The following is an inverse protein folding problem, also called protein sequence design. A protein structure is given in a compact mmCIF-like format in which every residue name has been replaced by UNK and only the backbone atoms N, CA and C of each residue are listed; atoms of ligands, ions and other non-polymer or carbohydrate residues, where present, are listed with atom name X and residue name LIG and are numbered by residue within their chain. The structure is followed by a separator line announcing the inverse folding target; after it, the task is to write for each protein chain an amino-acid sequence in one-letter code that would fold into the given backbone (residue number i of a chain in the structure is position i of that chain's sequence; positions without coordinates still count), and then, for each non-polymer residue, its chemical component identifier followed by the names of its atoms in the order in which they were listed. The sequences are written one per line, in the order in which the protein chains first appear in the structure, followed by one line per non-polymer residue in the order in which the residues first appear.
data_IF_406117241445
#
_entry.id   IF_406117241445
#
_cell.length_a   1.000
_cell.length_b   1.000
_cell.length_c   1.000
_cell.angle_alpha   90.00
_cell.angle_beta   90.00
_cell.angle_gamma   90.00
#
_symmetry.space_group_name_H-M   'P 1'
#
loop_
_entity.id
_entity.type
_entity.pdbx_description
1 polymer ?
#
# COMPACT_ATOMS: atom_id res chain seq x y z
N UNK A 1 -12.47 -6.94 -11.66
CA UNK A 1 -11.53 -6.90 -10.31
C UNK A 1 -11.71 -5.24 -9.50
N UNK A 2 -11.35 -5.23 -8.34
CA UNK A 2 -12.24 -4.51 -7.65
C UNK A 2 -10.35 -3.68 -7.10
N UNK A 3 -10.44 -3.01 -7.07
CA UNK A 3 -8.61 -2.22 -6.76
C UNK A 3 -8.05 -3.02 -5.12
N UNK A 4 -9.60 -3.22 -4.15
CA UNK A 4 -9.20 -4.08 -3.62
C UNK A 4 -8.61 -5.95 -3.74
N UNK A 5 -9.37 -5.86 -4.55
CA UNK A 5 -9.37 -7.45 -4.82
C UNK A 5 -7.64 -7.56 -5.18
N UNK A 6 -7.00 -6.59 -6.02
CA UNK A 6 -6.01 -6.53 -6.81
C UNK A 6 -4.91 -5.75 -5.59
N UNK A 7 -4.77 -5.50 -4.52
CA UNK A 7 -3.96 -5.09 -3.27
C UNK A 7 -3.95 -6.82 -2.83
N UNK A 8 -5.18 -7.04 -2.73
CA UNK A 8 -5.50 -8.88 -1.67
C UNK A 8 -4.41 -9.63 -2.79
N UNK A 9 -4.65 -9.70 -3.95
CA UNK A 9 -3.66 -10.85 -4.57
C UNK A 9 -2.14 -10.97 -4.46
N UNK A 10 -1.39 -9.69 -3.51
CA UNK A 10 -0.09 -9.51 -3.42
C UNK A 10 0.51 -10.23 -2.06
N UNK A 11 -1.09 -10.86 -1.29
CA UNK A 11 -0.80 -11.45 -0.36
C UNK A 11 -0.29 -11.09 0.78
N UNK A 12 0.46 -9.84 0.58
CA UNK A 12 0.80 -8.74 1.78
C UNK A 12 -0.68 -8.42 2.63
N UNK A 13 0.07 -8.59 3.75
CA UNK A 13 -1.48 -8.31 4.87
C UNK A 13 -1.89 -6.56 4.47
N UNK A 14 -3.11 -6.25 4.36
CA UNK A 14 -3.90 -4.77 3.78
C UNK A 14 -4.32 -4.07 5.19
N UNK A 15 -3.86 -3.05 5.74
CA UNK A 15 -4.47 -2.21 6.64
C UNK A 15 -5.53 -1.24 6.17
N UNK A 16 -6.62 -1.49 7.09
CA UNK A 16 -7.74 -0.13 6.34
C UNK A 16 -8.24 0.29 7.49
N UNK A 17 -8.29 1.81 7.60
CA UNK A 17 -8.39 2.66 8.22
C UNK A 17 -9.68 3.25 8.07
N UNK A 18 -10.23 3.79 9.17
CA UNK A 18 -11.21 5.31 8.79
C UNK A 18 -10.56 6.11 9.51
N UNK A 19 -9.94 7.06 8.67
CA UNK A 19 -9.89 8.81 8.99
C UNK A 19 -11.28 9.29 9.56
N UNK A 20 -10.57 10.63 10.47
CA UNK A 20 -11.71 11.56 10.58
C UNK A 20 -12.64 12.05 9.11
N UNK A 21 -13.80 12.17 9.64
CA UNK A 21 -14.78 12.81 8.17
C UNK A 21 -14.94 12.03 7.32
N UNK A 22 -15.31 10.19 7.79
CA UNK A 22 -15.96 9.44 6.97
C UNK A 22 -14.96 8.98 5.66
N UNK A 23 -13.73 9.38 5.99
CA UNK A 23 -12.27 9.14 4.88
C UNK A 23 -11.93 7.63 5.59
N UNK A 24 -11.35 7.31 4.38
CA UNK A 24 -10.63 5.98 4.71
C UNK A 24 -9.13 5.91 3.96
N UNK A 25 -8.07 5.23 5.15
CA UNK A 25 -6.88 4.96 4.54
C UNK A 25 -6.79 3.86 4.27
N UNK A 26 -5.95 3.05 3.23
CA UNK A 26 -5.57 2.14 3.19
C UNK A 26 -3.91 1.94 2.91
N UNK A 27 -3.04 0.69 3.25
CA UNK A 27 -2.13 0.53 3.40
C UNK A 27 -1.41 -0.91 3.18
N UNK A 28 -0.43 -1.29 2.92
CA UNK A 28 0.16 -3.01 2.86
C UNK A 28 0.68 -2.53 4.58
N UNK A 29 -0.03 -3.62 5.49
CA UNK A 29 1.31 -3.73 6.69
C UNK A 29 3.05 -3.76 5.88
N UNK A 30 3.64 -2.86 7.18
CA UNK A 30 4.88 -3.58 7.25
C UNK A 30 5.81 -3.15 6.20
N UNK A 31 5.28 -2.41 5.15
CA UNK A 31 5.64 -1.88 3.42
C UNK A 31 5.67 -0.46 3.36
N UNK A 32 7.25 -0.34 2.67
CA UNK A 32 7.30 1.13 2.05
C UNK A 32 7.72 1.00 0.75
N UNK A 33 7.66 2.78 0.52
CA UNK A 33 8.24 2.61 -1.08
C UNK A 33 9.58 2.96 -1.39
N UNK A 34 10.57 2.18 -1.95
CA UNK A 34 11.99 2.30 -1.97
C UNK A 34 11.82 4.01 -3.07
N UNK A 35 12.52 5.35 -2.33
CA UNK A 35 12.65 6.02 -3.06
C UNK A 35 14.03 6.26 -2.67
N UNK A 36 15.07 5.85 -3.66
CA UNK A 36 16.58 5.95 -3.94
C UNK A 36 16.64 5.49 -2.73
N UNK A 37 17.37 5.72 -1.49
CA UNK A 37 18.00 5.54 -0.68
C UNK A 37 16.91 5.42 0.97
N UNK A 38 15.88 5.64 0.42
CA UNK A 38 15.19 6.16 1.07
C UNK A 38 14.05 4.88 1.66
N UNK A 39 13.16 5.00 2.38
CA UNK A 39 12.05 4.24 2.76
C UNK A 39 10.88 5.33 3.13
N UNK A 40 10.11 5.37 2.25
CA UNK A 40 8.94 6.19 2.42
C UNK A 40 7.39 5.39 2.56
N UNK A 41 7.07 5.82 3.56
CA UNK A 41 5.78 5.29 3.84
C UNK A 41 4.68 5.88 3.18
N UNK A 42 3.96 4.97 2.04
CA UNK A 42 2.76 5.78 1.60
C UNK A 42 1.51 4.96 2.12
N UNK A 43 0.27 5.68 1.79
CA UNK A 43 -1.31 5.10 1.71
C UNK A 43 -1.91 5.68 0.96
N UNK A 44 -2.86 4.89 0.44
CA UNK A 44 -3.90 5.42 0.32
C UNK A 44 -5.33 5.91 0.63
N UNK A 45 -5.88 7.58 0.06
CA UNK A 45 -6.91 7.80 0.92
C UNK A 45 -8.65 8.24 -0.30
N UNK A 46 -9.36 7.72 0.48
CA UNK A 46 -10.56 8.39 -0.12
C UNK A 46 -11.85 8.05 0.28
N UNK A 47 -13.10 8.35 -0.13
CA UNK A 47 -14.08 8.72 0.66
C UNK A 47 -15.04 7.10 0.82
N UNK A 48 -14.48 6.19 0.02
CA UNK A 48 -14.78 4.73 0.48
C UNK A 48 -13.38 3.75 0.32
N UNK A 49 -13.47 2.80 1.43
CA UNK A 49 -12.19 2.37 1.08
C UNK A 49 -11.79 1.69 -0.50
N UNK A 50 -12.98 1.61 -1.61
CA UNK A 50 -12.48 0.86 -3.01
C UNK A 50 -11.25 2.25 -3.45
N UNK A 51 -11.86 3.57 -3.53
CA UNK A 51 -11.71 5.25 -3.84
C UNK A 51 -10.12 4.95 -3.43
N UNK A 52 -9.83 4.18 -1.57
CA UNK A 52 -8.48 4.73 -1.00
C UNK A 52 -7.42 3.76 -1.71
N UNK A 53 -7.86 2.08 -2.05
CA UNK A 53 -7.34 1.30 -2.48
C UNK A 53 -6.42 1.86 -3.70
N UNK A 54 -7.66 2.38 -4.83
CA UNK A 54 -7.55 2.59 -6.11
C UNK A 54 -6.24 3.65 -6.19
N UNK A 55 -6.14 4.76 -4.73
CA UNK A 55 -5.22 5.85 -4.79
C UNK A 55 -4.29 5.64 -4.40
N UNK A 56 -4.11 4.27 -3.72
CA UNK A 56 -3.39 3.50 -2.95
C UNK A 56 -1.86 2.85 -4.16
N UNK A 57 -3.19 1.82 -5.27
CA UNK A 57 -2.04 1.58 -5.98
C UNK A 57 -1.76 2.81 -7.21
N UNK A 58 -2.65 4.13 -7.51
CA UNK A 58 -2.05 4.69 -8.20
C UNK A 58 -0.69 5.29 -7.53
N UNK A 59 -0.46 5.53 -6.19
CA UNK A 59 0.99 5.82 -5.28
C UNK A 59 2.15 4.84 -6.11
N UNK A 60 1.51 3.71 -5.85
CA UNK A 60 2.68 2.47 -6.04
C UNK A 60 3.01 2.32 -7.34
N UNK A 61 2.33 2.36 -8.47
CA UNK A 61 2.45 2.10 -9.39
C UNK A 61 3.87 2.46 -10.30
N UNK A 62 4.74 1.92 -10.93
CA UNK A 62 5.48 1.84 -11.14
C UNK A 62 6.97 2.10 -10.16
N UNK A 63 6.51 1.77 -9.23
CA UNK A 63 7.35 2.25 -8.12
C UNK A 63 8.12 0.30 -7.44
N UNK A 64 9.31 0.53 -6.43
CA UNK A 64 9.44 -1.03 -5.63
C UNK A 64 8.84 -0.92 -4.33
N UNK A 65 8.19 -1.27 -3.93
CA UNK A 65 8.13 -1.67 -2.45
C UNK A 65 8.71 -2.67 -1.94
N UNK A 66 9.20 -2.29 -0.63
CA UNK A 66 9.61 -2.74 0.46
C UNK A 66 8.86 -3.56 1.49
N UNK A 67 8.86 -4.91 1.43
CA UNK A 67 7.84 -5.23 2.77
C UNK A 67 8.74 -5.72 3.78
N UNK A 68 8.58 -5.64 5.16
CA UNK A 68 9.20 -6.12 6.22
C UNK A 68 10.79 -5.73 6.20
N UNK A 69 10.97 -4.38 6.03
CA UNK A 69 12.39 -3.87 6.05
C UNK A 69 13.49 -4.46 6.76
N UNK A 70 12.84 -4.30 8.06
CA UNK A 70 13.61 -4.93 9.13
C UNK A 70 13.97 -6.36 9.58
N UNK A 71 13.31 -6.99 8.98
CA UNK A 71 12.85 -8.30 9.35
C UNK A 71 14.06 -9.45 8.52
N UNK A 72 14.29 -10.56 8.96
CA UNK A 72 14.52 -11.61 7.56
C UNK A 72 13.53 -11.70 6.72
N UNK A 73 12.51 -11.60 6.96
CA UNK A 73 11.10 -11.87 5.83
C UNK A 73 11.16 -10.34 4.86
N UNK A 74 12.76 -9.59 5.08
CA UNK A 74 12.33 -8.52 3.82
C UNK A 74 11.73 -9.41 2.52
N UNK A 75 11.29 -8.28 1.96
CA UNK A 75 11.48 -8.54 0.31
C UNK A 75 11.00 -7.27 -0.47
N UNK A 76 11.73 -7.34 -1.89
CA UNK A 76 11.82 -5.70 -2.84
C UNK A 76 10.82 -6.54 -4.09
N UNK A 77 9.44 -5.54 -4.14
CA UNK A 77 8.42 -6.11 -4.72
C UNK A 77 8.54 -5.03 -6.29
N UNK A 78 8.23 -5.25 -7.18
CA UNK A 78 7.98 -4.30 -8.39
C UNK A 78 6.77 -3.67 -8.20
N UNK A 79 5.86 -2.38 -7.69
CA UNK A 79 4.45 -2.95 -8.56
C UNK A 79 4.26 -2.46 -9.57
N UNK A 80 3.67 -3.31 -10.45
CA UNK A 80 3.01 -3.15 -11.72
C UNK A 80 1.32 -2.78 -11.92
#
# INVERSE_FOLDING_TARGET
MTSIDRLARTGIDLCISEIINGKFAVHFDSTYVKDGCLLVGEFGRGDTVEEAAADYIEKLQGKTIVVNPSSKNRREILFL
#
